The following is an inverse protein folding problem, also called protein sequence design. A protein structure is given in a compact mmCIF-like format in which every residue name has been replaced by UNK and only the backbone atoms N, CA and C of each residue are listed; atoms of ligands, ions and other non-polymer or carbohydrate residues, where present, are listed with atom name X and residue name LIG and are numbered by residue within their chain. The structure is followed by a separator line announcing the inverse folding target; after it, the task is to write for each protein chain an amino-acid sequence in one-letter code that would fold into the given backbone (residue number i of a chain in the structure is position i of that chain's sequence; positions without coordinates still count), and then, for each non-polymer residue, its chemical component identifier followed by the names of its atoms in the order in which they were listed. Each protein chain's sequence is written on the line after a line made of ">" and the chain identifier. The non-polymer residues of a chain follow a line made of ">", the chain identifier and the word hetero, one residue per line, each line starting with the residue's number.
data_IF_640609277893
#
_entry.id   IF_640609277893
#
_cell.length_a   1.000
_cell.length_b   1.000
_cell.length_c   1.000
_cell.angle_alpha   90.00
_cell.angle_beta   90.00
_cell.angle_gamma   90.00
#
_symmetry.space_group_name_H-M   'P 1'
#
loop_
_entity.id
_entity.type
_entity.pdbx_description
1 polymer ?
2 non-polymer ?
3 non-polymer ?
4 non-polymer ?
5 water ?
#
# COMPACT_ATOMS: atom_id res chain seq x y z
N UNK A 22 -19.94 2.07 6.02
CA UNK A 22 -20.54 3.08 5.15
C UNK A 22 -19.49 3.70 4.21
N UNK A 23 -18.22 3.77 4.62
CA UNK A 23 -17.13 4.16 3.72
C UNK A 23 -16.28 2.93 3.43
N UNK A 24 -16.12 2.60 2.15
CA UNK A 24 -15.28 1.48 1.76
C UNK A 24 -16.01 0.28 1.20
N UNK A 25 -17.29 0.40 0.88
CA UNK A 25 -18.00 -0.70 0.27
C UNK A 25 -18.42 -0.50 -1.17
N UNK A 26 -18.05 0.63 -1.77
CA UNK A 26 -18.47 0.93 -3.14
C UNK A 26 -17.93 -0.12 -4.11
N UNK A 27 -18.69 -0.37 -5.18
CA UNK A 27 -18.26 -1.35 -6.16
C UNK A 27 -17.24 -0.73 -7.11
N UNK A 28 -16.15 -1.46 -7.35
CA UNK A 28 -15.06 -1.01 -8.19
C UNK A 28 -14.89 -2.04 -9.29
N UNK A 29 -15.11 -1.63 -10.54
CA UNK A 29 -15.17 -2.54 -11.69
C UNK A 29 -14.32 -2.03 -12.85
N UNK A 30 -12.99 -2.12 -12.74
CA UNK A 30 -12.15 -1.73 -13.88
C UNK A 30 -12.33 -2.66 -15.08
N UNK A 31 -12.76 -3.90 -14.87
CA UNK A 31 -12.97 -4.83 -15.98
C UNK A 31 -14.09 -4.37 -16.92
N UNK A 32 -14.93 -3.43 -16.48
CA UNK A 32 -16.03 -2.94 -17.29
C UNK A 32 -15.62 -1.81 -18.22
N UNK A 33 -14.35 -1.40 -18.22
CA UNK A 33 -13.88 -0.26 -19.00
C UNK A 33 -12.66 -0.68 -19.81
N UNK A 34 -12.62 -0.26 -21.06
CA UNK A 34 -11.48 -0.51 -21.93
C UNK A 34 -10.24 0.17 -21.37
N UNK A 35 -9.11 -0.53 -21.44
CA UNK A 35 -7.86 -0.03 -20.85
C UNK A 35 -7.44 1.31 -21.45
N UNK A 36 -7.75 1.55 -22.73
CA UNK A 36 -7.37 2.82 -23.35
C UNK A 36 -8.15 3.98 -22.75
N UNK A 37 -9.41 3.76 -22.42
CA UNK A 37 -10.20 4.81 -21.77
C UNK A 37 -9.68 5.10 -20.37
N UNK A 38 -9.27 4.06 -19.64
CA UNK A 38 -8.72 4.24 -18.30
C UNK A 38 -7.37 4.97 -18.36
N UNK A 39 -6.53 4.62 -19.33
CA UNK A 39 -5.27 5.33 -19.52
C UNK A 39 -5.50 6.81 -19.78
N UNK A 40 -6.57 7.15 -20.52
CA UNK A 40 -6.85 8.55 -20.81
C UNK A 40 -7.34 9.29 -19.58
N UNK A 41 -8.20 8.64 -18.78
CA UNK A 41 -8.56 9.24 -17.50
C UNK A 41 -7.34 9.46 -16.63
N UNK A 42 -6.38 8.53 -16.68
CA UNK A 42 -5.18 8.66 -15.86
C UNK A 42 -4.31 9.83 -16.31
N UNK A 43 -4.22 10.07 -17.62
CA UNK A 43 -3.48 11.22 -18.12
C UNK A 43 -4.17 12.52 -17.74
N UNK A 44 -5.52 12.53 -17.76
CA UNK A 44 -6.25 13.68 -17.28
C UNK A 44 -6.00 13.93 -15.80
N UNK A 45 -5.95 12.87 -14.99
CA UNK A 45 -5.66 13.02 -13.57
C UNK A 45 -4.25 13.57 -13.35
N UNK A 46 -3.29 13.10 -14.16
CA UNK A 46 -1.92 13.60 -14.03
C UNK A 46 -1.83 15.11 -14.12
N UNK A 47 -2.71 15.75 -14.91
CA UNK A 47 -2.65 17.20 -15.07
C UNK A 47 -3.15 17.95 -13.84
N UNK A 48 -4.11 17.40 -13.10
CA UNK A 48 -4.86 18.25 -12.20
C UNK A 48 -4.84 17.75 -10.75
N UNK A 49 -4.66 16.45 -10.56
CA UNK A 49 -4.69 15.89 -9.20
C UNK A 49 -3.42 16.30 -8.46
N UNK A 50 -3.58 16.81 -7.25
CA UNK A 50 -2.46 17.29 -6.46
C UNK A 50 -2.03 18.70 -6.76
N UNK A 51 -2.70 19.38 -7.68
CA UNK A 51 -2.39 20.76 -8.04
C UNK A 51 -3.46 21.68 -7.48
N UNK A 52 -3.02 22.86 -7.03
CA UNK A 52 -3.93 23.87 -6.54
C UNK A 52 -4.91 24.31 -7.62
N UNK A 53 -5.97 25.02 -7.20
CA UNK A 53 -6.98 25.57 -8.09
C UNK A 53 -7.63 24.43 -8.87
N UNK A 54 -8.35 23.53 -8.19
CA UNK A 54 -8.78 22.28 -8.84
C UNK A 54 -9.77 22.52 -9.97
N UNK A 55 -9.59 21.73 -11.03
CA UNK A 55 -10.53 21.60 -12.12
C UNK A 55 -11.69 20.70 -11.68
N UNK A 56 -12.73 20.54 -12.51
CA UNK A 56 -13.83 19.62 -12.12
C UNK A 56 -13.36 18.21 -11.78
N UNK A 57 -12.47 17.62 -12.59
CA UNK A 57 -12.00 16.28 -12.29
C UNK A 57 -11.26 16.23 -10.96
N UNK A 58 -10.45 17.25 -10.68
CA UNK A 58 -9.77 17.30 -9.38
C UNK A 58 -10.76 17.53 -8.25
N UNK A 59 -11.77 18.37 -8.48
CA UNK A 59 -12.86 18.52 -7.52
C UNK A 59 -13.55 17.18 -7.23
N UNK A 60 -13.93 16.46 -8.30
CA UNK A 60 -14.60 15.17 -8.14
C UNK A 60 -13.78 14.22 -7.28
N UNK A 61 -12.49 14.05 -7.62
CA UNK A 61 -11.61 13.16 -6.89
C UNK A 61 -11.08 13.77 -5.58
N UNK A 62 -11.59 14.92 -5.18
CA UNK A 62 -11.40 15.48 -3.84
C UNK A 62 -12.60 15.28 -2.94
N UNK A 63 -13.69 14.71 -3.47
CA UNK A 63 -14.89 14.54 -2.67
C UNK A 63 -15.88 15.65 -2.80
N UNK A 64 -15.74 16.50 -3.80
CA UNK A 64 -16.71 17.57 -4.03
C UNK A 64 -17.64 17.17 -5.14
N UNK A 65 -18.95 17.35 -4.97
CA UNK A 65 -19.89 17.08 -6.07
C UNK A 65 -19.68 18.06 -7.22
N UNK A 66 -19.76 17.54 -8.45
CA UNK A 66 -19.40 18.27 -9.65
C UNK A 66 -20.52 18.20 -10.68
N UNK A 67 -20.59 19.23 -11.51
CA UNK A 67 -21.57 19.29 -12.59
C UNK A 67 -21.14 18.37 -13.73
N UNK A 68 -22.00 17.45 -14.17
CA UNK A 68 -21.56 16.48 -15.18
C UNK A 68 -21.12 17.11 -16.48
N UNK A 69 -21.71 18.25 -16.86
CA UNK A 69 -21.33 18.89 -18.11
C UNK A 69 -19.89 19.39 -18.08
N UNK A 70 -19.52 20.12 -17.02
CA UNK A 70 -18.13 20.57 -16.90
C UNK A 70 -17.16 19.41 -16.81
N UNK A 71 -17.54 18.34 -16.10
CA UNK A 71 -16.77 17.11 -16.15
C UNK A 71 -16.57 16.66 -17.59
N UNK A 72 -17.67 16.59 -18.35
CA UNK A 72 -17.61 16.12 -19.73
C UNK A 72 -16.68 16.98 -20.58
N UNK A 73 -16.68 18.29 -20.35
CA UNK A 73 -15.77 19.13 -21.10
C UNK A 73 -14.31 18.86 -20.76
N UNK A 74 -14.04 18.28 -19.59
CA UNK A 74 -12.66 18.01 -19.21
C UNK A 74 -12.20 16.60 -19.58
N UNK A 75 -13.09 15.62 -19.51
CA UNK A 75 -12.73 14.23 -19.79
C UNK A 75 -13.43 13.68 -21.02
N UNK A 76 -14.28 14.45 -21.68
CA UNK A 76 -15.02 13.98 -22.83
C UNK A 76 -16.25 13.20 -22.42
N UNK A 77 -17.09 12.92 -23.42
CA UNK A 77 -18.26 12.09 -23.17
C UNK A 77 -17.88 10.63 -23.00
N UNK A 78 -16.75 10.20 -23.55
CA UNK A 78 -16.28 8.83 -23.36
C UNK A 78 -15.53 8.64 -22.04
N UNK A 79 -15.03 9.71 -21.43
CA UNK A 79 -14.45 9.61 -20.10
C UNK A 79 -15.49 9.59 -19.00
N UNK A 80 -16.54 10.41 -19.15
CA UNK A 80 -17.60 10.47 -18.14
C UNK A 80 -18.27 9.10 -17.93
N UNK A 81 -18.55 8.35 -19.00
CA UNK A 81 -19.15 7.03 -18.87
C UNK A 81 -18.14 6.02 -18.34
N UNK A 82 -16.85 6.18 -18.67
CA UNK A 82 -15.83 5.34 -18.07
C UNK A 82 -15.75 5.57 -16.56
N UNK A 83 -15.90 6.83 -16.13
CA UNK A 83 -15.98 7.12 -14.69
C UNK A 83 -17.13 6.36 -14.06
N UNK A 84 -18.27 6.30 -14.75
CA UNK A 84 -19.45 5.63 -14.18
C UNK A 84 -19.31 4.12 -14.25
N UNK A 85 -18.86 3.59 -15.39
CA UNK A 85 -18.79 2.14 -15.55
C UNK A 85 -17.80 1.51 -14.57
N UNK A 86 -16.71 2.22 -14.27
CA UNK A 86 -15.68 1.70 -13.38
C UNK A 86 -16.05 1.83 -11.92
N UNK A 87 -17.01 2.70 -11.59
CA UNK A 87 -17.32 2.99 -10.21
C UNK A 87 -16.57 4.18 -9.63
N UNK A 88 -15.73 4.85 -10.43
CA UNK A 88 -15.03 6.05 -9.97
C UNK A 88 -16.00 7.17 -9.66
N UNK A 89 -17.15 7.19 -10.33
CA UNK A 89 -18.12 8.26 -10.12
C UNK A 89 -19.51 7.65 -10.01
N UNK A 90 -20.40 8.39 -9.35
CA UNK A 90 -21.79 8.00 -9.13
C UNK A 90 -22.69 9.14 -9.60
N UNK A 91 -23.71 8.80 -10.39
CA UNK A 91 -24.68 9.78 -10.87
C UNK A 91 -25.71 10.07 -9.78
N UNK A 92 -25.71 11.31 -9.27
CA UNK A 92 -26.73 11.77 -8.34
C UNK A 92 -27.90 12.45 -9.04
N UNK A 93 -27.95 12.37 -10.36
CA UNK A 93 -28.94 13.12 -11.12
C UNK A 93 -28.42 14.50 -11.47
N UNK A 94 -28.47 15.42 -10.51
CA UNK A 94 -27.96 16.76 -10.74
C UNK A 94 -26.43 16.77 -10.82
N UNK A 95 -25.76 16.05 -9.92
CA UNK A 95 -24.32 16.09 -9.81
C UNK A 95 -23.71 14.69 -9.94
N UNK A 96 -22.38 14.68 -10.09
CA UNK A 96 -21.55 13.50 -9.97
C UNK A 96 -20.73 13.60 -8.68
N UNK A 97 -20.50 12.47 -8.04
CA UNK A 97 -19.66 12.43 -6.85
C UNK A 97 -18.82 11.16 -6.88
N UNK A 98 -17.69 11.20 -6.18
CA UNK A 98 -16.85 10.02 -6.15
C UNK A 98 -16.72 9.48 -4.74
N UNK A 99 -16.82 8.16 -4.57
CA UNK A 99 -16.43 7.55 -3.29
C UNK A 99 -14.91 7.48 -3.08
N UNK A 100 -14.10 7.76 -4.09
CA UNK A 100 -12.66 7.61 -4.00
C UNK A 100 -12.00 8.99 -3.98
N UNK A 101 -10.73 9.01 -3.58
CA UNK A 101 -9.95 10.24 -3.55
C UNK A 101 -8.66 10.04 -4.31
N UNK A 102 -8.25 11.05 -5.09
CA UNK A 102 -7.10 10.95 -5.94
C UNK A 102 -5.82 11.51 -5.32
N UNK A 103 -4.71 10.87 -5.66
CA UNK A 103 -3.38 11.29 -5.23
C UNK A 103 -2.43 11.22 -6.42
N UNK A 104 -1.41 12.06 -6.41
CA UNK A 104 -0.31 11.90 -7.35
C UNK A 104 0.98 12.03 -6.56
N UNK A 105 1.83 11.01 -6.66
CA UNK A 105 3.07 10.96 -5.92
C UNK A 105 4.02 10.00 -6.62
N UNK A 106 5.32 10.33 -6.59
CA UNK A 106 6.37 9.42 -7.06
C UNK A 106 6.06 8.90 -8.47
N UNK A 107 5.45 9.74 -9.29
CA UNK A 107 5.28 9.43 -10.69
C UNK A 107 4.06 8.60 -11.01
N UNK A 108 3.15 8.38 -10.06
CA UNK A 108 1.94 7.62 -10.31
C UNK A 108 0.75 8.42 -9.80
N UNK A 109 -0.42 8.17 -10.39
CA UNK A 109 -1.70 8.63 -9.84
C UNK A 109 -2.35 7.43 -9.20
N UNK A 110 -3.05 7.68 -8.09
CA UNK A 110 -3.63 6.63 -7.25
C UNK A 110 -4.98 7.09 -6.74
N UNK A 111 -5.97 6.21 -6.78
CA UNK A 111 -7.22 6.41 -6.07
C UNK A 111 -7.22 5.54 -4.83
N UNK A 112 -7.79 6.05 -3.74
CA UNK A 112 -8.06 5.20 -2.60
C UNK A 112 -9.29 5.74 -1.89
N UNK A 113 -9.69 5.05 -0.83
CA UNK A 113 -10.78 5.53 0.01
C UNK A 113 -10.39 6.84 0.70
N UNK A 114 -11.36 7.65 1.07
CA UNK A 114 -11.03 8.83 1.87
C UNK A 114 -10.62 8.42 3.27
N UNK A 115 -9.77 9.25 3.88
CA UNK A 115 -9.32 9.05 5.25
C UNK A 115 -10.46 9.40 6.20
N UNK A 116 -11.04 8.39 6.87
CA UNK A 116 -12.17 8.59 7.77
C UNK A 116 -11.93 7.79 9.04
N UNK A 117 -12.72 8.10 10.07
CA UNK A 117 -12.52 7.46 11.35
C UNK A 117 -12.87 5.98 11.28
N UNK A 118 -12.31 5.24 12.23
CA UNK A 118 -12.46 3.79 12.23
C UNK A 118 -13.92 3.37 12.32
N UNK A 119 -14.77 4.19 12.94
CA UNK A 119 -16.15 3.78 13.21
C UNK A 119 -17.01 3.74 11.95
N UNK A 120 -16.63 4.44 10.88
CA UNK A 120 -17.43 4.45 9.66
C UNK A 120 -16.78 3.66 8.54
N UNK A 121 -15.76 2.84 8.84
CA UNK A 121 -15.09 2.04 7.82
C UNK A 121 -15.82 0.72 7.59
N UNK A 122 -16.16 0.46 6.33
CA UNK A 122 -16.64 -0.84 5.86
C UNK A 122 -15.55 -1.90 6.07
N UNK A 123 -15.96 -3.17 6.08
CA UNK A 123 -14.97 -4.22 6.24
C UNK A 123 -13.95 -4.23 5.10
N UNK A 124 -14.33 -3.73 3.92
CA UNK A 124 -13.43 -3.71 2.76
C UNK A 124 -12.84 -2.32 2.50
N UNK A 125 -12.89 -1.45 3.52
CA UNK A 125 -12.17 -0.18 3.47
C UNK A 125 -10.69 -0.38 3.12
N UNK A 126 -10.17 0.51 2.25
CA UNK A 126 -8.78 0.42 1.79
C UNK A 126 -7.97 1.56 2.38
N UNK A 127 -6.75 1.23 2.85
CA UNK A 127 -5.79 2.17 3.43
C UNK A 127 -5.77 3.44 2.59
N UNK A 128 -6.12 4.61 3.17
CA UNK A 128 -6.23 5.85 2.39
C UNK A 128 -4.89 6.53 2.10
N UNK A 129 -3.81 5.75 2.15
CA UNK A 129 -2.41 6.19 1.99
C UNK A 129 -1.93 6.90 3.25
N UNK A 130 -2.17 6.28 4.41
CA UNK A 130 -1.69 6.85 5.68
C UNK A 130 -0.17 7.01 5.68
N UNK A 131 0.58 6.00 5.22
CA UNK A 131 2.03 6.07 5.28
C UNK A 131 2.71 5.88 3.94
N UNK A 132 1.96 5.61 2.86
CA UNK A 132 2.55 5.21 1.58
C UNK A 132 3.66 6.16 1.14
N UNK A 133 3.42 7.47 1.19
CA UNK A 133 4.42 8.41 0.69
C UNK A 133 5.72 8.33 1.48
N UNK A 134 5.62 8.19 2.80
CA UNK A 134 6.82 7.99 3.62
C UNK A 134 7.50 6.68 3.29
N UNK A 135 6.73 5.59 3.16
CA UNK A 135 7.34 4.28 2.94
C UNK A 135 8.06 4.23 1.60
N UNK A 136 7.51 4.87 0.58
CA UNK A 136 8.19 4.88 -0.73
C UNK A 136 9.56 5.54 -0.60
N UNK A 137 9.66 6.59 0.21
CA UNK A 137 10.94 7.25 0.42
C UNK A 137 11.92 6.40 1.22
N UNK A 138 11.43 5.51 2.10
CA UNK A 138 12.32 4.59 2.82
C UNK A 138 12.81 3.44 1.96
N UNK A 139 12.07 3.08 0.90
CA UNK A 139 12.39 1.88 0.13
C UNK A 139 13.72 2.03 -0.61
N UNK A 140 14.52 0.98 -0.59
CA UNK A 140 15.77 0.96 -1.35
C UNK A 140 15.49 1.25 -2.82
N UNK A 141 16.36 2.05 -3.43
CA UNK A 141 16.05 2.57 -4.75
C UNK A 141 16.44 1.59 -5.86
N UNK A 142 17.07 0.48 -5.51
CA UNK A 142 17.42 -0.57 -6.46
C UNK A 142 16.17 -1.12 -7.14
N UNK A 143 16.36 -1.66 -8.35
CA UNK A 143 15.40 -2.49 -9.01
C UNK A 143 15.82 -3.94 -9.02
N UNK A 144 15.16 -4.72 -9.88
CA UNK A 144 15.47 -6.13 -9.96
C UNK A 144 14.45 -6.88 -10.81
N UNK A 145 14.39 -8.19 -10.60
CA UNK A 145 13.64 -9.08 -11.49
C UNK A 145 12.15 -9.11 -11.17
N UNK A 146 11.79 -9.49 -9.94
CA UNK A 146 10.40 -9.80 -9.63
C UNK A 146 10.09 -9.38 -8.22
N UNK A 147 9.03 -8.58 -8.04
CA UNK A 147 8.70 -8.02 -6.74
C UNK A 147 7.31 -8.46 -6.30
N UNK A 148 7.15 -8.57 -4.98
CA UNK A 148 5.88 -8.93 -4.35
C UNK A 148 5.47 -7.82 -3.39
N UNK A 149 4.23 -7.34 -3.55
CA UNK A 149 3.62 -6.36 -2.64
C UNK A 149 2.57 -7.10 -1.84
N UNK A 150 2.92 -7.51 -0.62
CA UNK A 150 1.99 -8.22 0.24
C UNK A 150 1.05 -7.24 0.92
N UNK A 151 -0.26 -7.49 0.81
CA UNK A 151 -1.26 -6.57 1.29
C UNK A 151 -1.27 -5.28 0.49
N UNK A 152 -1.52 -5.40 -0.81
CA UNK A 152 -1.24 -4.29 -1.72
C UNK A 152 -2.24 -3.14 -1.59
N UNK A 153 -3.43 -3.38 -1.02
CA UNK A 153 -4.32 -2.25 -0.73
C UNK A 153 -4.74 -1.54 -2.01
N UNK A 154 -4.50 -0.22 -2.07
CA UNK A 154 -4.77 0.53 -3.30
C UNK A 154 -3.84 0.16 -4.44
N UNK A 155 -2.76 -0.55 -4.15
CA UNK A 155 -1.76 -0.89 -5.16
C UNK A 155 -0.61 0.08 -5.23
N UNK A 156 -0.59 1.11 -4.37
CA UNK A 156 0.34 2.22 -4.54
C UNK A 156 1.79 1.73 -4.59
N UNK A 157 2.17 0.82 -3.67
CA UNK A 157 3.58 0.43 -3.63
C UNK A 157 3.94 -0.40 -4.86
N UNK A 158 3.00 -1.24 -5.33
CA UNK A 158 3.20 -2.00 -6.56
C UNK A 158 3.39 -1.08 -7.76
N UNK A 159 2.64 0.02 -7.81
CA UNK A 159 2.74 0.91 -8.96
C UNK A 159 4.11 1.54 -9.05
N UNK A 160 4.69 1.93 -7.90
CA UNK A 160 6.00 2.55 -7.91
C UNK A 160 7.09 1.52 -8.25
N UNK A 161 6.98 0.31 -7.68
CA UNK A 161 7.94 -0.74 -7.99
C UNK A 161 7.91 -1.13 -9.47
N UNK A 162 6.76 -0.94 -10.14
CA UNK A 162 6.62 -1.34 -11.53
C UNK A 162 7.63 -0.64 -12.45
N UNK A 163 8.10 0.55 -12.07
CA UNK A 163 9.00 1.31 -12.92
C UNK A 163 10.43 0.78 -12.88
N UNK A 164 10.74 -0.16 -12.00
CA UNK A 164 12.11 -0.65 -11.93
C UNK A 164 12.19 -2.15 -11.71
N UNK A 165 11.06 -2.86 -11.76
CA UNK A 165 11.04 -4.32 -11.71
C UNK A 165 10.44 -4.85 -13.00
N UNK A 166 10.95 -6.01 -13.43
CA UNK A 166 10.42 -6.62 -14.65
C UNK A 166 8.97 -7.04 -14.46
N UNK A 167 8.62 -7.61 -13.31
CA UNK A 167 7.21 -7.82 -13.00
C UNK A 167 6.97 -7.61 -11.51
N UNK A 168 5.74 -7.21 -11.19
CA UNK A 168 5.31 -6.99 -9.81
C UNK A 168 4.01 -7.74 -9.62
N UNK A 169 3.95 -8.53 -8.54
CA UNK A 169 2.72 -9.14 -8.06
C UNK A 169 2.29 -8.45 -6.76
N UNK A 170 1.03 -8.02 -6.69
CA UNK A 170 0.43 -7.54 -5.46
C UNK A 170 -0.67 -8.49 -5.03
N UNK A 171 -0.73 -8.77 -3.73
CA UNK A 171 -1.67 -9.74 -3.16
C UNK A 171 -2.48 -9.03 -2.08
N UNK A 172 -3.78 -9.30 -2.03
CA UNK A 172 -4.58 -8.83 -0.92
C UNK A 172 -5.76 -9.77 -0.69
N UNK A 173 -6.13 -9.93 0.59
CA UNK A 173 -7.29 -10.75 0.95
C UNK A 173 -8.58 -9.97 0.81
N UNK A 174 -8.50 -8.64 0.71
CA UNK A 174 -9.63 -7.76 0.45
C UNK A 174 -9.89 -7.74 -1.06
N UNK A 175 -11.02 -8.28 -1.53
CA UNK A 175 -11.25 -8.32 -3.00
C UNK A 175 -11.47 -6.94 -3.59
N UNK A 176 -11.99 -6.00 -2.81
CA UNK A 176 -12.14 -4.64 -3.27
C UNK A 176 -10.78 -3.97 -3.48
N UNK A 177 -9.82 -4.26 -2.61
CA UNK A 177 -8.46 -3.74 -2.83
C UNK A 177 -7.84 -4.32 -4.10
N UNK A 178 -8.09 -5.62 -4.39
CA UNK A 178 -7.57 -6.18 -5.65
C UNK A 178 -8.16 -5.43 -6.84
N UNK A 179 -9.46 -5.14 -6.80
CA UNK A 179 -10.10 -4.40 -7.90
C UNK A 179 -9.55 -2.98 -8.01
N UNK A 180 -9.38 -2.31 -6.87
CA UNK A 180 -8.86 -0.94 -6.91
C UNK A 180 -7.43 -0.92 -7.43
N UNK A 181 -6.62 -1.90 -7.03
CA UNK A 181 -5.26 -2.00 -7.53
C UNK A 181 -5.26 -2.17 -9.05
N UNK A 182 -6.11 -3.07 -9.55
CA UNK A 182 -6.21 -3.26 -11.00
C UNK A 182 -6.61 -1.97 -11.71
N UNK A 183 -7.54 -1.23 -11.12
CA UNK A 183 -7.97 0.04 -11.71
C UNK A 183 -6.82 1.05 -11.71
N UNK A 184 -6.12 1.17 -10.59
CA UNK A 184 -5.03 2.13 -10.51
C UNK A 184 -3.92 1.79 -11.51
N UNK A 185 -3.63 0.50 -11.68
CA UNK A 185 -2.63 0.09 -12.67
C UNK A 185 -3.04 0.52 -14.08
N UNK A 186 -4.32 0.35 -14.40
CA UNK A 186 -4.83 0.71 -15.72
C UNK A 186 -4.83 2.21 -15.93
N UNK A 187 -5.23 2.98 -14.91
CA UNK A 187 -5.16 4.43 -14.98
C UNK A 187 -3.76 4.91 -15.33
N UNK A 188 -2.74 4.19 -14.85
CA UNK A 188 -1.36 4.57 -15.11
C UNK A 188 -0.80 3.91 -16.37
N UNK A 189 -1.58 3.09 -17.07
CA UNK A 189 -1.06 2.38 -18.22
C UNK A 189 0.06 1.44 -17.90
N UNK A 190 0.10 0.91 -16.67
CA UNK A 190 1.15 -0.02 -16.27
C UNK A 190 0.72 -1.42 -16.65
N UNK A 191 1.60 -2.13 -17.35
CA UNK A 191 1.25 -3.44 -17.88
C UNK A 191 2.05 -4.59 -17.28
N UNK A 192 3.08 -4.31 -16.47
CA UNK A 192 3.89 -5.35 -15.87
C UNK A 192 3.53 -5.60 -14.41
N UNK A 193 2.32 -5.27 -13.99
CA UNK A 193 1.91 -5.45 -12.61
C UNK A 193 0.62 -6.25 -12.57
N UNK A 194 0.61 -7.30 -11.75
CA UNK A 194 -0.49 -8.24 -11.64
C UNK A 194 -0.98 -8.24 -10.19
N UNK A 195 -2.28 -8.42 -10.00
CA UNK A 195 -2.84 -8.47 -8.64
C UNK A 195 -3.69 -9.73 -8.48
N UNK A 196 -3.65 -10.31 -7.28
CA UNK A 196 -4.31 -11.58 -7.00
C UNK A 196 -4.98 -11.52 -5.63
N UNK A 197 -6.20 -12.01 -5.56
CA UNK A 197 -6.89 -12.10 -4.28
C UNK A 197 -6.45 -13.35 -3.55
N UNK A 198 -6.11 -13.22 -2.28
CA UNK A 198 -5.83 -14.43 -1.53
C UNK A 198 -5.26 -14.12 -0.16
N UNK A 199 -5.00 -15.20 0.57
CA UNK A 199 -4.54 -15.16 1.95
C UNK A 199 -3.01 -15.23 1.96
N UNK A 200 -2.37 -14.12 2.33
CA UNK A 200 -0.92 -14.03 2.47
C UNK A 200 -0.20 -14.62 1.26
N UNK A 201 0.61 -15.68 1.42
CA UNK A 201 1.47 -16.13 0.33
C UNK A 201 0.81 -17.16 -0.58
N UNK A 202 -0.44 -17.53 -0.34
CA UNK A 202 -0.97 -18.64 -1.10
C UNK A 202 -1.13 -18.33 -2.59
N UNK A 203 -1.49 -17.11 -3.02
CA UNK A 203 -1.51 -16.85 -4.47
C UNK A 203 -0.17 -16.44 -5.06
N UNK A 204 0.91 -16.41 -4.28
CA UNK A 204 2.22 -15.94 -4.72
C UNK A 204 3.12 -17.15 -5.00
N UNK A 205 3.14 -17.59 -6.25
CA UNK A 205 3.92 -18.76 -6.65
C UNK A 205 5.36 -18.37 -6.97
N UNK A 206 6.30 -19.20 -6.52
CA UNK A 206 7.70 -18.99 -6.83
C UNK A 206 8.38 -18.07 -5.85
N UNK A 207 9.58 -17.65 -6.23
CA UNK A 207 10.38 -16.77 -5.37
C UNK A 207 10.46 -15.38 -5.98
N UNK A 208 10.82 -14.42 -5.12
CA UNK A 208 10.86 -13.01 -5.50
C UNK A 208 12.19 -12.40 -5.08
N UNK A 209 12.63 -11.43 -5.87
CA UNK A 209 13.84 -10.72 -5.51
C UNK A 209 13.57 -9.59 -4.54
N UNK A 210 12.30 -9.20 -4.38
CA UNK A 210 11.93 -8.03 -3.59
C UNK A 210 10.54 -8.28 -2.99
N UNK A 211 10.42 -8.12 -1.69
CA UNK A 211 9.13 -8.28 -1.02
C UNK A 211 8.90 -7.05 -0.13
N UNK A 212 7.78 -6.37 -0.33
CA UNK A 212 7.42 -5.22 0.50
C UNK A 212 6.09 -5.49 1.20
N UNK A 213 5.99 -5.05 2.46
CA UNK A 213 4.83 -5.37 3.29
C UNK A 213 4.55 -4.16 4.19
N UNK A 214 3.58 -3.32 3.80
CA UNK A 214 3.06 -2.32 4.72
C UNK A 214 2.05 -3.04 5.61
N UNK A 215 2.52 -3.56 6.75
CA UNK A 215 1.74 -4.56 7.47
C UNK A 215 0.55 -3.94 8.20
N UNK A 216 -0.53 -4.68 8.31
CA UNK A 216 -1.70 -4.18 9.04
C UNK A 216 -1.55 -4.46 10.54
N UNK A 217 -0.64 -3.71 11.15
CA UNK A 217 -0.39 -3.82 12.58
C UNK A 217 -0.27 -2.41 13.14
N UNK A 218 -0.85 -2.20 14.31
CA UNK A 218 -0.73 -0.89 14.93
C UNK A 218 -0.80 -1.04 16.45
N UNK A 219 -1.98 -0.86 17.02
CA UNK A 219 -2.14 -0.83 18.46
C UNK A 219 -2.81 -2.08 19.02
N UNK A 220 -3.12 -3.06 18.19
CA UNK A 220 -3.97 -4.17 18.61
C UNK A 220 -3.21 -5.30 19.30
N UNK A 221 -1.89 -5.23 19.38
CA UNK A 221 -1.14 -6.30 20.04
C UNK A 221 -1.34 -7.61 19.29
N UNK A 222 -1.80 -8.63 20.01
CA UNK A 222 -2.02 -9.95 19.42
C UNK A 222 -3.40 -10.14 18.82
N UNK A 223 -4.31 -9.20 19.04
CA UNK A 223 -5.72 -9.38 18.73
C UNK A 223 -5.97 -9.07 17.25
N UNK A 224 -6.70 -9.95 16.56
CA UNK A 224 -7.22 -9.59 15.26
C UNK A 224 -8.41 -8.65 15.46
N UNK A 225 -8.31 -7.43 14.93
CA UNK A 225 -9.43 -6.50 14.95
C UNK A 225 -10.13 -6.45 13.61
N UNK A 226 -9.37 -6.22 12.54
CA UNK A 226 -9.92 -6.15 11.19
C UNK A 226 -8.75 -6.25 10.21
N UNK A 227 -9.05 -6.10 8.92
CA UNK A 227 -8.01 -6.32 7.91
C UNK A 227 -6.88 -5.31 8.03
N UNK A 228 -7.12 -4.15 8.67
CA UNK A 228 -6.11 -3.12 8.83
C UNK A 228 -5.43 -3.15 10.19
N UNK A 229 -5.95 -3.95 11.13
CA UNK A 229 -5.29 -4.21 12.42
C UNK A 229 -5.46 -5.70 12.71
N UNK A 230 -4.55 -6.51 12.18
CA UNK A 230 -4.74 -7.95 12.09
C UNK A 230 -4.04 -8.72 13.19
N UNK A 231 -3.26 -8.04 14.02
CA UNK A 231 -2.56 -8.69 15.11
C UNK A 231 -1.20 -9.23 14.71
N UNK A 232 -0.36 -9.41 15.74
CA UNK A 232 0.96 -10.00 15.52
C UNK A 232 0.95 -11.32 14.75
N UNK A 233 -0.05 -12.23 14.90
CA UNK A 233 -0.03 -13.46 14.09
C UNK A 233 0.16 -13.25 12.60
N UNK A 234 -0.34 -12.14 12.04
CA UNK A 234 -0.09 -11.91 10.62
C UNK A 234 1.41 -11.70 10.35
N UNK A 235 2.14 -11.10 11.29
CA UNK A 235 3.59 -10.97 11.13
C UNK A 235 4.28 -12.32 11.27
N UNK A 236 3.82 -13.15 12.21
CA UNK A 236 4.43 -14.47 12.38
C UNK A 236 4.30 -15.30 11.12
N UNK A 237 3.08 -15.34 10.53
CA UNK A 237 2.89 -16.05 9.27
C UNK A 237 3.77 -15.47 8.17
N UNK A 238 3.82 -14.14 8.06
CA UNK A 238 4.65 -13.52 7.03
C UNK A 238 6.10 -13.95 7.19
N UNK A 239 6.66 -13.77 8.39
CA UNK A 239 8.09 -14.00 8.53
C UNK A 239 8.44 -15.48 8.52
N UNK A 240 7.54 -16.35 8.99
CA UNK A 240 7.81 -17.78 8.92
C UNK A 240 7.93 -18.24 7.47
N UNK A 241 7.16 -17.64 6.58
CA UNK A 241 7.13 -18.08 5.18
C UNK A 241 8.02 -17.25 4.26
N UNK A 242 8.53 -16.12 4.74
CA UNK A 242 9.47 -15.32 3.95
C UNK A 242 10.64 -16.14 3.40
N UNK A 243 11.34 -16.95 4.19
CA UNK A 243 12.58 -17.56 3.67
C UNK A 243 12.34 -18.46 2.48
N UNK A 244 11.20 -19.14 2.41
CA UNK A 244 10.97 -19.96 1.23
C UNK A 244 10.44 -19.16 0.04
N UNK A 245 10.09 -17.88 0.21
CA UNK A 245 9.62 -17.07 -0.90
C UNK A 245 10.67 -16.11 -1.44
N UNK A 246 11.79 -15.95 -0.74
CA UNK A 246 12.79 -14.95 -1.11
C UNK A 246 13.89 -15.60 -1.95
N UNK A 247 14.13 -15.03 -3.13
CA UNK A 247 15.32 -15.34 -3.90
C UNK A 247 16.57 -15.11 -3.06
N UNK A 248 17.61 -15.88 -3.32
CA UNK A 248 18.88 -15.60 -2.66
C UNK A 248 19.35 -14.22 -3.08
N UNK A 249 19.85 -13.45 -2.13
CA UNK A 249 20.19 -12.06 -2.38
C UNK A 249 19.01 -11.12 -2.39
N UNK A 250 17.82 -11.62 -2.12
CA UNK A 250 16.64 -10.78 -2.16
C UNK A 250 16.56 -9.81 -0.98
N UNK A 251 15.61 -8.89 -1.11
CA UNK A 251 15.38 -7.82 -0.13
C UNK A 251 13.93 -7.88 0.34
N UNK A 252 13.72 -7.74 1.64
CA UNK A 252 12.38 -7.64 2.24
C UNK A 252 12.34 -6.33 3.02
N UNK A 253 11.24 -5.60 2.88
CA UNK A 253 11.03 -4.34 3.58
C UNK A 253 9.63 -4.36 4.20
N UNK A 254 9.54 -4.11 5.51
CA UNK A 254 8.27 -4.19 6.24
C UNK A 254 8.08 -2.95 7.11
N UNK A 255 6.90 -2.33 7.01
CA UNK A 255 6.45 -1.36 7.99
C UNK A 255 5.65 -2.11 9.04
N UNK A 256 5.95 -1.91 10.32
CA UNK A 256 5.26 -2.72 11.33
C UNK A 256 5.31 -2.03 12.68
N UNK A 257 4.33 -2.37 13.51
CA UNK A 257 4.33 -2.10 14.94
C UNK A 257 4.82 -3.33 15.67
N UNK A 258 5.61 -3.14 16.73
CA UNK A 258 6.26 -4.20 17.46
C UNK A 258 6.00 -4.05 18.95
N UNK A 259 5.66 -5.15 19.61
CA UNK A 259 5.41 -5.14 21.05
C UNK A 259 6.51 -5.91 21.77
N UNK A 260 7.24 -5.23 22.65
CA UNK A 260 8.19 -5.84 23.57
C UNK A 260 7.50 -6.06 24.91
N UNK A 261 7.56 -7.29 25.42
CA UNK A 261 7.05 -7.60 26.75
C UNK A 261 8.21 -7.94 27.67
N UNK A 262 8.06 -7.74 28.98
CA UNK A 262 9.17 -8.06 29.90
C UNK A 262 9.58 -9.52 29.77
N UNK A 263 10.88 -9.72 29.51
CA UNK A 263 11.42 -11.02 29.21
C UNK A 263 11.11 -11.55 27.82
N UNK A 264 10.42 -10.78 26.97
CA UNK A 264 9.91 -11.27 25.70
C UNK A 264 9.91 -10.16 24.66
N UNK A 265 11.09 -9.78 24.17
CA UNK A 265 11.16 -8.73 23.15
C UNK A 265 10.77 -9.26 21.78
N UNK A 266 10.15 -8.38 20.99
CA UNK A 266 9.72 -8.75 19.64
C UNK A 266 10.87 -9.36 18.83
N UNK A 267 12.08 -8.81 18.96
CA UNK A 267 13.19 -9.22 18.11
C UNK A 267 13.56 -10.69 18.30
N UNK A 268 13.32 -11.24 19.49
CA UNK A 268 13.64 -12.65 19.69
C UNK A 268 12.62 -13.54 19.01
N UNK A 269 11.33 -13.18 19.09
CA UNK A 269 10.32 -13.93 18.34
C UNK A 269 10.59 -13.83 16.84
N UNK A 270 10.95 -12.63 16.37
CA UNK A 270 11.26 -12.44 14.96
C UNK A 270 12.41 -13.34 14.51
N UNK A 271 13.46 -13.44 15.32
CA UNK A 271 14.56 -14.32 14.96
C UNK A 271 14.10 -15.78 14.87
N UNK A 272 13.20 -16.20 15.77
CA UNK A 272 12.69 -17.56 15.70
C UNK A 272 11.86 -17.78 14.45
N UNK A 273 10.97 -16.84 14.12
CA UNK A 273 10.12 -17.00 12.94
C UNK A 273 10.97 -17.13 11.67
N UNK A 274 11.95 -16.23 11.50
CA UNK A 274 12.74 -16.21 10.26
C UNK A 274 13.72 -17.37 10.18
N UNK A 275 14.02 -18.02 11.30
CA UNK A 275 15.12 -18.97 11.30
C UNK A 275 16.42 -18.31 10.90
N UNK A 276 16.78 -17.24 11.63
CA UNK A 276 17.88 -16.36 11.21
C UNK A 276 19.16 -17.14 10.93
N UNK A 277 19.59 -17.96 11.90
CA UNK A 277 20.79 -18.78 11.72
C UNK A 277 20.59 -19.88 10.70
N UNK A 278 19.46 -20.59 10.79
CA UNK A 278 19.22 -21.74 9.93
C UNK A 278 19.17 -21.34 8.46
N UNK A 279 18.58 -20.17 8.17
CA UNK A 279 18.45 -19.70 6.80
C UNK A 279 19.53 -18.70 6.39
N UNK A 280 20.41 -18.31 7.30
CA UNK A 280 21.50 -17.42 6.95
C UNK A 280 21.07 -16.03 6.52
N UNK A 281 20.16 -15.41 7.29
CA UNK A 281 19.59 -14.13 6.92
C UNK A 281 20.12 -13.01 7.80
N UNK A 282 20.09 -11.81 7.26
CA UNK A 282 20.45 -10.62 8.02
C UNK A 282 19.26 -9.68 8.07
N UNK A 283 18.96 -9.19 9.26
CA UNK A 283 17.82 -8.29 9.47
C UNK A 283 18.29 -7.04 10.18
N UNK A 284 17.81 -5.89 9.73
CA UNK A 284 18.02 -4.64 10.44
C UNK A 284 16.68 -4.00 10.74
N UNK A 285 16.46 -3.61 11.98
CA UNK A 285 15.25 -2.94 12.41
C UNK A 285 15.59 -1.49 12.70
N UNK A 286 14.87 -0.57 12.06
CA UNK A 286 15.03 0.86 12.28
C UNK A 286 13.81 1.33 13.06
N UNK A 287 13.99 1.66 14.35
CA UNK A 287 12.88 2.05 15.21
C UNK A 287 12.72 3.56 15.21
N UNK A 288 11.51 4.01 14.90
CA UNK A 288 11.20 5.43 14.75
C UNK A 288 10.39 6.00 15.92
N UNK A 289 9.38 5.28 16.40
CA UNK A 289 8.57 5.72 17.53
C UNK A 289 8.50 4.62 18.57
N UNK A 290 8.44 5.01 19.84
CA UNK A 290 8.35 4.06 20.94
C UNK A 290 7.57 4.69 22.09
N UNK A 291 6.94 3.83 22.90
CA UNK A 291 6.28 4.30 24.10
C UNK A 291 6.18 3.15 25.10
N UNK A 292 6.34 3.50 26.38
CA UNK A 292 6.12 2.54 27.46
C UNK A 292 4.68 2.04 27.43
N UNK A 293 4.51 0.78 27.79
CA UNK A 293 3.20 0.15 27.72
C UNK A 293 2.76 -0.29 29.11
N UNK A 294 1.51 -0.75 29.20
CA UNK A 294 0.92 -1.11 30.48
C UNK A 294 1.68 -2.25 31.15
N UNK A 295 2.05 -3.28 30.39
CA UNK A 295 2.73 -4.45 30.92
C UNK A 295 4.12 -4.15 31.46
N UNK A 296 4.51 -2.88 31.52
CA UNK A 296 5.91 -2.55 31.75
C UNK A 296 6.81 -2.81 30.56
N UNK A 297 6.24 -3.14 29.40
CA UNK A 297 6.97 -3.38 28.17
C UNK A 297 7.02 -2.15 27.30
N UNK A 298 6.95 -2.35 25.98
CA UNK A 298 7.15 -1.24 25.07
C UNK A 298 6.45 -1.50 23.74
N UNK A 299 5.88 -0.44 23.18
CA UNK A 299 5.34 -0.43 21.83
C UNK A 299 6.31 0.34 20.94
N UNK A 300 6.50 -0.12 19.71
CA UNK A 300 7.41 0.51 18.77
C UNK A 300 6.82 0.47 17.38
N UNK A 301 7.02 1.54 16.62
CA UNK A 301 6.78 1.50 15.18
C UNK A 301 8.10 1.68 14.46
N UNK A 302 8.36 0.84 13.48
CA UNK A 302 9.58 0.98 12.73
C UNK A 302 9.53 0.33 11.37
N UNK A 303 10.72 0.21 10.78
CA UNK A 303 10.93 -0.24 9.42
C UNK A 303 11.96 -1.34 9.47
N UNK A 304 11.62 -2.52 8.94
CA UNK A 304 12.48 -3.70 9.03
C UNK A 304 12.97 -4.06 7.63
N UNK A 305 14.27 -4.34 7.49
CA UNK A 305 14.85 -4.70 6.20
C UNK A 305 15.62 -6.01 6.34
N UNK A 306 15.30 -6.98 5.47
CA UNK A 306 16.14 -8.15 5.22
C UNK A 306 16.91 -7.89 3.95
N UNK A 307 18.24 -7.97 4.03
CA UNK A 307 19.08 -7.70 2.87
C UNK A 307 20.39 -8.46 3.05
N UNK A 308 21.09 -8.76 1.95
CA UNK A 308 22.28 -9.62 2.07
C UNK A 308 23.34 -8.98 2.96
N UNK A 309 23.98 -9.81 3.76
CA UNK A 309 25.03 -9.33 4.63
C UNK A 309 25.23 -10.27 5.78
N UNK A 310 26.13 -9.92 6.69
CA UNK A 310 26.42 -10.78 7.86
C UNK A 310 25.16 -11.28 8.56
N UNK A 311 25.12 -12.58 8.81
CA UNK A 311 23.96 -13.22 9.42
C UNK A 311 23.68 -12.63 10.80
N UNK A 312 22.41 -12.30 11.07
CA UNK A 312 21.99 -11.91 12.40
C UNK A 312 21.05 -10.72 12.38
N UNK A 313 20.84 -10.12 13.54
CA UNK A 313 19.83 -9.08 13.72
C UNK A 313 20.42 -7.87 14.43
N UNK A 314 20.18 -6.69 13.87
CA UNK A 314 20.60 -5.42 14.45
C UNK A 314 19.39 -4.49 14.56
N UNK A 315 19.34 -3.73 15.66
CA UNK A 315 18.29 -2.73 15.85
C UNK A 315 18.93 -1.39 16.10
N UNK A 316 18.48 -0.36 15.38
CA UNK A 316 18.99 1.00 15.55
C UNK A 316 17.82 1.96 15.64
N UNK A 317 18.08 3.13 16.23
CA UNK A 317 17.11 4.21 16.30
C UNK A 317 17.25 5.07 15.04
N UNK A 318 16.12 5.37 14.40
CA UNK A 318 16.09 6.23 13.23
C UNK A 318 14.76 6.94 13.27
N UNK A 319 14.72 8.17 13.75
CA UNK A 319 13.44 8.88 13.89
C UNK A 319 12.95 9.44 12.56
N UNK A 320 12.63 8.54 11.63
CA UNK A 320 12.27 9.00 10.29
C UNK A 320 10.90 9.66 10.26
N UNK A 321 10.00 9.35 11.20
CA UNK A 321 8.75 10.10 11.25
C UNK A 321 9.01 11.58 11.52
N UNK A 322 9.84 11.86 12.53
CA UNK A 322 10.21 13.26 12.80
C UNK A 322 10.90 13.90 11.59
N UNK A 323 11.85 13.19 10.98
CA UNK A 323 12.56 13.77 9.85
C UNK A 323 11.64 13.98 8.66
N UNK A 324 10.74 13.03 8.40
CA UNK A 324 9.75 13.22 7.34
C UNK A 324 8.94 14.50 7.55
N UNK A 325 8.54 14.77 8.80
CA UNK A 325 7.69 15.92 9.05
C UNK A 325 8.42 17.23 8.82
N UNK A 326 9.74 17.27 9.09
CA UNK A 326 10.49 18.50 8.86
C UNK A 326 10.92 18.66 7.41
N UNK A 327 11.27 17.57 6.71
CA UNK A 327 11.62 17.68 5.30
C UNK A 327 11.67 16.33 4.61
N UNK A 328 10.67 16.00 3.79
CA UNK A 328 10.78 14.80 2.96
C UNK A 328 11.88 14.95 1.92
N UNK A 329 13.08 14.51 2.26
CA UNK A 329 14.21 14.54 1.35
C UNK A 329 15.30 13.61 1.87
N UNK A 330 15.33 13.41 3.19
CA UNK A 330 16.17 12.36 3.77
C UNK A 330 15.56 11.02 3.37
N UNK A 331 15.81 10.64 2.12
CA UNK A 331 15.30 9.38 1.58
C UNK A 331 16.10 8.23 2.20
N UNK A 332 17.38 8.11 1.87
CA UNK A 332 18.22 6.98 2.30
C UNK A 332 19.63 7.13 1.74
X LIG B 1 0.27 -1.49 0.63
X LIG B 1 -0.83 -0.58 0.76
X LIG B 1 -1.91 -1.08 1.71
X LIG B 1 -1.38 -1.45 3.11
X LIG B 1 -2.79 -1.86 4.20
X LIG B 1 -0.35 0.76 1.24
X LIG B 1 0.88 0.88 1.52
X LIG B 1 -1.16 1.73 1.35
X LIG B 1 -2.49 -3.56 4.74
X LIG B 1 -3.14 -4.54 3.72
X LIG B 1 -2.98 -5.76 4.20
X LIG B 1 -4.66 -4.34 3.63
X LIG B 1 -5.04 -4.00 2.35
X LIG B 1 -5.19 -5.74 4.07
X LIG B 1 -6.51 -6.08 3.46
X LIG B 1 -4.23 -6.57 3.72
X LIG B 1 -4.30 -7.86 4.40
X LIG B 1 -4.73 -8.06 5.67
X LIG B 1 -4.69 -9.39 5.93
X LIG B 1 -4.20 -10.00 4.81
X LIG B 1 -3.95 -11.32 4.50
X LIG B 1 -4.12 -12.49 5.29
X LIG B 1 -3.46 -11.66 3.30
X LIG B 1 -3.23 -10.71 2.36
X LIG B 1 -3.48 -9.40 2.64
X LIG B 1 -3.97 -9.06 3.86
X LIG C 1 -10.04 -0.79 11.83
X LIG D 1 -5.49 6.83 12.39
X LIG D 1 -6.29 8.92 11.39
X LIG D 1 -7.58 6.84 11.03
X LIG D 1 -6.88 6.22 12.17
X LIG D 1 -2.38 7.29 11.50
X LIG D 1 -2.25 0.20 9.41
X LIG D 1 -2.73 1.08 10.61
X LIG D 1 -0.69 2.34 10.61
X LIG D 1 -3.38 6.17 11.70
X LIG D 1 -6.60 10.76 12.86
X LIG D 1 -7.71 8.33 11.29
X LIG D 1 -0.59 5.61 10.87
X LIG D 1 -3.04 4.96 10.85
X LIG D 1 -1.13 0.78 8.64
X LIG D 1 -3.55 0.00 8.58
X LIG D 1 -6.31 10.40 11.53
X LIG D 1 -5.59 8.33 12.54
X LIG D 1 -4.70 6.60 11.31
X LIG D 1 -0.95 6.80 11.74
X LIG D 1 -1.60 4.47 11.04
X LIG D 1 -3.96 3.94 11.19
X LIG D 1 -1.35 3.45 10.04
X LIG D 1 -0.10 1.46 9.49
X LIG D 1 -1.61 1.58 11.42
X LIG D 1 -1.87 -1.04 9.94
X LIG D 1 -0.32 -0.26 7.94
X LIG D 1 -0.98 -0.74 6.72
X LIG D 1 0.73 2.24 8.64
X LIG D 1 0.76 5.17 11.23
X LIG D 1 -2.67 8.37 12.41
X LIG D 1 -6.77 4.78 11.97
X LIG D 1 -8.90 6.22 10.85
X LIG D 1 -8.52 9.00 10.29
#
# INVERSE_FOLDING_TARGET
>A
MGSSHHHHHHSSGLVPRGSHMIVGGSTIQPERVDAAALRQLGDAMRKVVGSADPTPLADLLSGTPVDPDELTREVGADGRQALLDSGMAVDDGTTFSSPLRGHQLHGVVVLSDPDVEEEVQHRWYVDPLWEADLLIRLMLRRGGARALDMGCGSGVLSLVLADRYESVLGVDVNPRAVALSRLNAALNGLTNVTFREGDMFEPAEGRFSRIVFNSPTNEEGNEFVDLLEAGEPILETFFRNVPRKLESGGIVEVNLAMNDYPGDPFRERLADWLGLTENGLRVQIFTSQRRATESGGEWKRGWLVVAPGPVGLTEVEWPYHDRYEEDPDALLDGTDRLLRG
>B hetero
1 SAH N CA CB CG SD C O OXT C5' C4' O4' C3' O3' C2' O2' C1' N9 C8 N7 C5 C6 N6 N1 C2 N3 C4
>C hetero
1 MG MG
>D hetero
1 827 C13 C15 C20 C22 C24 C02 C04 C06 C11 O17 C18 C27 C09 C31 C01 C16 O14 O12 C26 C08 O10 O07 C29 O05 O03 N32 C33 O30 N28 N25 N23 O21 O19
#
